data_IF_583035756133
#
_entry.id   IF_583035756133
#
_cell.length_a   1.000
_cell.length_b   1.000
_cell.length_c   1.000
_cell.angle_alpha   90.00
_cell.angle_beta   90.00
_cell.angle_gamma   90.00
#
_symmetry.space_group_name_H-M   'P 1'
#
loop_
_entity.id
_entity.type
_entity.pdbx_description
1 polymer ?
#
# COMPACT_ATOMS: atom_id res chain seq x y z
N UNK A 1 27.78 0.84 -12.98
CA UNK A 1 26.58 1.06 -14.26
C UNK A 1 24.90 1.28 -13.05
N UNK A 2 24.35 2.00 -14.00
CA UNK A 2 23.47 2.91 -13.01
C UNK A 2 22.22 1.75 -12.48
N UNK A 3 21.76 2.03 -11.91
CA UNK A 3 20.60 1.25 -11.02
C UNK A 3 19.33 1.17 -12.26
N UNK A 4 18.86 -0.54 -12.14
CA UNK A 4 17.27 -0.22 -13.36
C UNK A 4 16.33 0.29 -12.23
N UNK A 5 15.80 1.28 -13.15
CA UNK A 5 14.36 1.56 -12.46
C UNK A 5 13.21 0.42 -12.74
N UNK A 6 12.89 0.50 -11.61
CA UNK A 6 11.07 -0.55 -11.06
C UNK A 6 10.02 0.37 -11.36
N UNK A 7 9.53 0.33 -12.81
CA UNK A 7 8.52 0.94 -12.91
C UNK A 7 7.45 0.32 -12.57
N UNK A 8 6.30 1.42 -11.60
CA UNK A 8 5.48 0.70 -10.40
C UNK A 8 4.20 1.28 -11.31
N UNK A 9 4.54 2.30 -12.21
CA UNK A 9 3.16 3.05 -13.32
C UNK A 9 3.09 1.28 -14.18
N UNK A 10 3.88 0.66 -15.16
CA UNK A 10 3.53 0.34 -15.64
C UNK A 10 3.01 -1.46 -14.85
N UNK A 11 4.12 -1.70 -13.87
CA UNK A 11 3.40 -3.14 -13.29
C UNK A 11 1.82 -3.04 -12.66
N UNK A 12 1.41 -1.57 -12.23
CA UNK A 12 0.59 -1.19 -11.55
C UNK A 12 -0.84 -1.57 -13.06
N UNK A 13 -0.16 -0.90 -14.10
CA UNK A 13 -1.23 -1.12 -15.20
C UNK A 13 -1.42 -2.35 -15.67
N UNK A 14 -0.75 -3.36 -15.69
CA UNK A 14 -0.78 -4.76 -16.06
C UNK A 14 -1.19 -5.52 -14.90
N UNK A 15 -1.54 -5.18 -13.51
CA UNK A 15 -2.38 -5.56 -12.81
C UNK A 15 -3.89 -5.51 -12.85
N UNK A 16 -3.73 -4.05 -13.07
CA UNK A 16 -5.33 -3.62 -13.21
C UNK A 16 -5.88 -4.15 -14.18
N UNK A 17 -5.24 -4.81 -15.60
CA UNK A 17 -5.74 -5.74 -16.69
C UNK A 17 -6.04 -6.47 -16.48
N UNK A 18 -4.93 -7.54 -15.60
CA UNK A 18 -5.42 -8.65 -15.01
C UNK A 18 -6.92 -8.91 -13.88
N UNK A 19 -7.10 -7.70 -13.42
CA UNK A 19 -8.35 -7.80 -12.32
C UNK A 19 -9.35 -7.13 -13.48
N UNK A 20 -9.06 -6.69 -14.22
CA UNK A 20 -10.18 -6.25 -15.47
C UNK A 20 -10.81 -7.29 -15.94
N UNK A 21 -9.69 -8.30 -16.29
CA UNK A 21 -9.89 -9.54 -17.44
C UNK A 21 -11.02 -10.55 -16.23
N UNK A 22 -10.39 -10.79 -14.71
CA UNK A 22 -11.32 -11.38 -13.59
C UNK A 22 -12.72 -11.02 -13.91
N UNK A 23 -12.93 -9.81 -13.48
CA UNK A 23 -14.05 -9.31 -13.61
C UNK A 23 -15.01 -8.96 -15.13
N UNK A 24 -14.47 -9.22 -15.71
CA UNK A 24 -15.19 -9.34 -17.00
C UNK A 24 -15.60 -10.88 -17.20
N UNK A 25 -14.61 -11.98 -16.55
CA UNK A 25 -14.74 -13.39 -16.75
C UNK A 25 -16.60 -13.77 -15.87
N UNK A 26 -16.07 -13.05 -14.84
CA UNK A 26 -16.98 -13.28 -13.41
C UNK A 26 -18.21 -12.71 -13.71
N UNK A 27 -18.87 -11.78 -14.88
CA UNK A 27 -19.76 -10.70 -15.06
C UNK A 27 -20.14 -11.59 -16.47
N UNK A 28 -19.81 -11.87 -17.23
CA UNK A 28 -20.42 -13.04 -18.40
C UNK A 28 -20.67 -14.38 -17.79
N UNK A 29 -20.03 -14.55 -16.65
CA UNK A 29 -20.25 -15.77 -15.93
C UNK A 29 -21.88 -15.62 -15.13
N UNK A 30 -22.59 -14.83 -14.97
CA UNK A 30 -24.02 -14.23 -14.95
C UNK A 30 -24.02 -13.71 -13.37
N UNK A 31 -22.47 -13.62 -12.90
CA UNK A 31 -21.63 -13.17 -11.36
C UNK A 31 -22.15 -11.63 -11.25
N UNK A 32 -22.60 -10.73 -10.13
CA UNK A 32 -22.10 -9.39 -9.90
C UNK A 32 -20.80 -9.06 -9.89
N UNK A 33 -20.54 -7.60 -10.57
CA UNK A 33 -19.19 -6.83 -10.17
C UNK A 33 -18.90 -6.97 -8.94
N UNK A 34 -17.19 -7.03 -8.20
CA UNK A 34 -16.77 -6.55 -7.30
C UNK A 34 -17.60 -4.99 -7.01
N UNK A 35 -17.89 -4.99 -5.56
CA UNK A 35 -18.13 -3.61 -5.17
C UNK A 35 -17.13 -2.98 -4.18
N UNK A 36 -16.85 -1.94 -4.19
CA UNK A 36 -16.13 -0.84 -3.31
C UNK A 36 -16.52 0.14 -2.52
N UNK A 37 -16.80 0.46 -1.73
CA UNK A 37 -16.93 1.93 -0.56
C UNK A 37 -15.52 2.71 -0.16
N UNK A 38 -15.64 3.51 -0.83
CA UNK A 38 -14.46 4.31 -0.78
C UNK A 38 -15.37 5.97 0.56
N UNK A 39 -14.85 5.87 1.67
CA UNK A 39 -15.34 6.84 2.25
C UNK A 39 -14.33 8.33 2.66
N UNK A 40 -14.66 9.54 2.55
CA UNK A 40 -13.80 10.50 3.01
C UNK A 40 -13.94 11.20 3.93
N UNK A 41 -13.44 11.85 4.61
CA UNK A 41 -14.14 12.43 5.87
C UNK A 41 -13.39 13.95 5.59
N UNK A 42 -13.76 15.04 5.15
CA UNK A 42 -13.33 16.25 5.50
C UNK A 42 -12.67 16.32 4.02
N UNK A 43 -11.93 17.51 3.90
CA UNK A 43 -11.83 18.06 2.72
C UNK A 43 -9.97 18.22 2.49
N UNK A 44 -9.25 17.14 2.89
CA UNK A 44 -7.90 17.10 2.37
C UNK A 44 -7.98 17.01 1.31
N UNK A 45 -6.84 18.12 0.77
CA UNK A 45 -6.66 18.09 -0.89
C UNK A 45 -5.81 17.33 -1.15
N UNK A 46 -4.73 16.37 -0.03
CA UNK A 46 -4.16 14.99 -0.48
C UNK A 46 -5.02 13.60 -0.27
N UNK A 47 -5.70 13.87 0.24
CA UNK A 47 -6.76 12.74 0.20
C UNK A 47 -7.72 12.54 -0.89
N UNK A 48 -8.17 13.78 -1.27
CA UNK A 48 -8.86 14.04 -2.45
C UNK A 48 -8.41 13.27 -3.93
N UNK A 49 -7.00 13.72 -3.89
CA UNK A 49 -6.81 13.44 -5.32
C UNK A 49 -6.03 11.52 -5.15
N UNK A 50 -5.99 11.48 -3.99
CA UNK A 50 -5.70 9.87 -3.80
C UNK A 50 -7.28 8.94 -4.03
N UNK A 51 -8.45 9.18 -3.37
CA UNK A 51 -9.54 9.04 -3.50
C UNK A 51 -9.79 9.31 -5.08
N UNK A 52 -9.61 9.96 -5.43
CA UNK A 52 -9.84 10.31 -7.17
C UNK A 52 -8.87 9.13 -8.04
N UNK A 53 -7.49 8.85 -8.25
CA UNK A 53 -7.05 8.01 -8.00
C UNK A 53 -7.84 6.73 -7.76
N UNK A 54 -8.26 6.56 -6.64
CA UNK A 54 -9.51 4.82 -6.47
C UNK A 54 -10.73 4.85 -7.22
N UNK A 55 -11.13 6.27 -7.24
CA UNK A 55 -12.41 5.93 -8.12
C UNK A 55 -12.20 5.55 -9.71
N UNK A 56 -11.53 6.08 -10.16
CA UNK A 56 -10.87 6.08 -11.46
C UNK A 56 -10.34 4.68 -11.79
N UNK A 57 -9.53 3.68 -11.01
CA UNK A 57 -8.86 2.88 -11.03
C UNK A 57 -10.25 1.63 -10.69
N UNK A 58 -11.61 1.95 -10.15
CA UNK A 58 -12.69 1.28 -9.81
C UNK A 58 -12.92 1.21 -11.33
N UNK A 59 -13.42 2.08 -12.02
CA UNK A 59 -14.08 2.64 -13.18
C UNK A 59 -13.24 1.24 -14.35
N UNK A 60 -11.89 2.00 -14.48
CA UNK A 60 -11.24 1.29 -15.11
C UNK A 60 -11.21 -0.51 -15.19
N UNK A 61 -11.61 -1.29 -14.23
CA UNK A 61 -11.76 -2.36 -13.87
C UNK A 61 -13.02 -3.31 -14.21
N UNK A 62 -14.04 -2.28 -13.82
CA UNK A 62 -15.48 -2.63 -13.88
C UNK A 62 -15.96 -2.49 -12.79
N UNK A 63 -15.47 -2.37 -11.73
CA UNK A 63 -16.50 -2.14 -10.10
C UNK A 63 -17.41 -1.45 -9.91
N UNK A 64 -17.90 -1.60 -8.96
CA UNK A 64 -19.45 -0.77 -8.74
C UNK A 64 -18.38 -0.05 -7.56
N UNK A 65 -18.26 0.75 -7.79
CA UNK A 65 -17.39 1.94 -6.10
C UNK A 65 -18.66 2.87 -6.07
N UNK A 66 -18.74 2.85 -5.17
CA UNK A 66 -20.27 3.47 -4.23
C UNK A 66 -18.89 4.46 -2.93
N UNK A 67 -19.24 5.98 -3.23
CA UNK A 67 -18.42 6.78 -2.47
C UNK A 67 -19.28 7.93 -1.81
N UNK A 68 -18.66 7.97 -0.27
CA UNK A 68 -19.34 8.46 0.87
C UNK A 68 -18.55 9.49 1.37
N UNK A 69 -18.41 10.82 1.10
CA UNK A 69 -17.51 12.03 1.35
C UNK A 69 -18.59 12.78 2.89
N UNK A 70 -18.07 12.32 3.67
CA UNK A 70 -18.57 12.68 4.62
C UNK A 70 -17.64 14.36 4.99
N UNK A 71 -18.37 15.52 5.77
CA UNK A 71 -17.80 16.84 5.69
C UNK A 71 -16.90 16.67 7.10
N UNK A 72 -16.14 17.52 7.43
CA UNK A 72 -14.71 17.59 8.72
C UNK A 72 -15.55 17.71 9.53
N UNK A 73 -16.43 17.70 9.90
CA UNK A 73 -17.50 18.07 11.24
C UNK A 73 -18.60 16.45 11.22
N UNK A 74 -18.13 15.56 10.50
CA UNK A 74 -18.89 14.25 11.17
C UNK A 74 -17.80 13.84 12.48
N UNK A 75 -18.62 13.27 13.13
CA UNK A 75 -18.64 12.50 14.40
C UNK A 75 -17.90 10.87 14.31
N UNK A 76 -17.10 10.53 15.15
CA UNK A 76 -17.04 9.24 15.33
C UNK A 76 -17.99 8.13 15.08
N UNK A 77 -18.90 8.52 15.88
CA UNK A 77 -20.32 7.48 15.95
C UNK A 77 -20.92 7.71 14.38
N UNK A 78 -20.94 8.82 13.70
CA UNK A 78 -21.56 8.63 12.29
C UNK A 78 -21.09 8.47 11.49
N UNK A 79 -19.46 8.00 11.52
CA UNK A 79 -18.76 7.02 10.95
C UNK A 79 -18.65 5.93 10.80
N UNK A 80 -18.58 5.41 12.28
CA UNK A 80 -18.56 4.13 12.89
C UNK A 80 -20.26 3.24 12.27
N UNK A 81 -21.47 4.22 12.58
CA UNK A 81 -22.59 3.82 11.73
C UNK A 81 -22.85 3.29 10.67
N UNK A 82 -21.84 4.22 9.77
CA UNK A 82 -21.91 4.18 8.01
C UNK A 82 -20.83 2.78 7.93
N UNK A 83 -19.65 2.58 8.79
CA UNK A 83 -18.88 1.60 8.44
C UNK A 83 -19.77 0.21 9.14
N UNK A 84 -20.92 0.21 10.16
CA UNK A 84 -22.10 -0.91 9.68
C UNK A 84 -22.47 -1.44 9.03
N UNK A 85 -23.07 -0.40 8.72
CA UNK A 85 -24.15 -0.61 7.12
C UNK A 85 -23.14 -0.96 6.10
N UNK A 86 -22.36 -0.50 5.62
CA UNK A 86 -21.23 -1.18 4.67
C UNK A 86 -20.45 -2.73 5.41
N UNK A 87 -20.54 -2.91 5.96
CA UNK A 87 -20.30 -4.34 6.50
C UNK A 87 -21.59 -5.08 6.71
N UNK A 88 -22.64 -5.05 6.80
CA UNK A 88 -24.13 -5.66 6.10
C UNK A 88 -23.93 -5.61 4.88
N UNK A 89 -24.02 -4.45 3.76
CA UNK A 89 -23.99 -4.31 2.45
C UNK A 89 -23.43 -5.89 1.64
N UNK A 90 -24.41 -6.13 1.42
CA UNK A 90 -23.78 -7.54 0.28
C UNK A 90 -23.59 -7.24 -1.19
N UNK A 91 -23.38 -5.92 -1.90
CA UNK A 91 -22.81 -5.34 -2.87
C UNK A 91 -21.79 -5.36 -2.58
N UNK A 92 -21.31 -4.44 -1.29
CA UNK A 92 -19.83 -3.75 -0.88
C UNK A 92 -18.64 -5.62 -0.37
N UNK A 93 -17.48 -5.64 -1.23
CA UNK A 93 -16.91 -6.66 -0.70
C UNK A 93 -15.80 -5.98 0.01
N UNK A 94 -15.67 -4.75 -0.44
CA UNK A 94 -14.11 -4.21 0.12
C UNK A 94 -14.60 -2.33 0.93
N UNK A 95 -14.31 -1.97 1.88
CA UNK A 95 -14.71 -1.06 2.24
C UNK A 95 -12.89 -0.15 2.59
N UNK A 96 -12.80 0.96 2.26
CA UNK A 96 -11.83 2.18 2.21
C UNK A 96 -12.18 3.37 3.27
N UNK A 97 -11.69 3.28 3.91
CA UNK A 97 -11.78 4.28 4.80
C UNK A 97 -10.41 5.28 4.60
N UNK A 98 -10.71 6.43 3.38
CA UNK A 98 -8.76 7.40 3.42
C UNK A 98 -8.56 7.76 4.91
N UNK A 99 -7.61 7.91 5.03
CA UNK A 99 -6.70 8.40 6.26
C UNK A 99 -5.88 9.81 5.69
N UNK A 100 -5.17 10.65 6.21
CA UNK A 100 -5.97 10.55 7.74
C UNK A 100 -6.87 11.06 8.15
N UNK A 101 -7.62 10.76 8.89
CA UNK A 101 -9.14 10.78 9.46
C UNK A 101 -9.05 12.37 10.46
N UNK A 102 -10.05 13.42 10.82
CA UNK A 102 -10.05 14.62 11.31
C UNK A 102 -9.41 14.47 12.94
N UNK A 103 -9.62 15.63 13.65
CA UNK A 103 -9.33 15.32 14.61
C UNK A 103 -10.22 15.25 15.66
N UNK A 104 -10.23 14.41 16.80
CA UNK A 104 -11.30 13.84 17.60
C UNK A 104 -12.15 11.91 17.16
N UNK A 105 -11.94 12.26 15.71
CA UNK A 105 -12.35 10.66 15.37
C UNK A 105 -10.94 9.61 15.84
N UNK A 106 -11.05 8.61 16.32
CA UNK A 106 -9.84 7.52 16.29
C UNK A 106 -9.84 6.23 15.54
N UNK A 107 -8.96 6.56 14.95
CA UNK A 107 -8.65 6.10 13.42
C UNK A 107 -8.22 4.23 13.89
N UNK A 108 -8.01 3.94 15.28
CA UNK A 108 -8.05 2.40 15.53
C UNK A 108 -9.07 1.77 15.63
N UNK A 109 -10.15 2.36 16.19
CA UNK A 109 -11.76 2.36 16.26
C UNK A 109 -12.41 2.28 14.84
N UNK A 110 -12.07 3.04 14.05
CA UNK A 110 -12.95 3.04 12.78
C UNK A 110 -11.92 1.87 11.84
N UNK A 111 -10.98 1.42 11.97
CA UNK A 111 -10.31 0.42 11.43
C UNK A 111 -10.56 -1.07 11.69
N UNK A 112 -10.80 -1.21 13.24
CA UNK A 112 -11.17 -2.20 13.82
C UNK A 112 -12.66 -2.81 13.37
N UNK A 113 -12.94 -1.23 13.20
CA UNK A 113 -14.91 -1.40 13.17
C UNK A 113 -15.06 -2.13 11.69
N UNK A 114 -14.40 -2.25 10.91
CA UNK A 114 -14.35 -2.52 9.59
C UNK A 114 -14.34 -4.36 9.50
N UNK A 115 -15.15 -4.80 8.67
CA UNK A 115 -15.34 -6.71 9.27
C UNK A 115 -13.68 -7.02 8.53
N UNK A 116 -13.12 -8.04 8.72
CA UNK A 116 -11.54 -8.20 8.23
C UNK A 116 -11.37 -8.81 7.18
N UNK A 117 -12.83 -9.14 6.09
CA UNK A 117 -12.91 -9.81 4.60
C UNK A 117 -13.66 -8.51 4.30
N UNK A 118 -13.57 -7.42 4.26
CA UNK A 118 -14.07 -6.08 3.57
C UNK A 118 -13.07 -5.09 4.13
N UNK A 119 -11.87 -5.20 4.79
CA UNK A 119 -10.37 -4.72 5.09
C UNK A 119 -9.73 -4.95 3.85
N UNK A 120 -10.16 -4.11 2.65
CA UNK A 120 -9.18 -4.30 1.26
C UNK A 120 -7.95 -3.19 1.60
N UNK A 121 -7.66 -2.43 2.37
CA UNK A 121 -6.51 -1.68 2.89
C UNK A 121 -5.77 -2.66 3.66
N UNK A 122 -6.20 -3.87 4.03
CA UNK A 122 -4.94 -4.47 4.94
C UNK A 122 -4.68 -4.10 6.46
N UNK A 123 -5.28 -3.50 7.24
CA UNK A 123 -5.02 -3.00 8.16
C UNK A 123 -5.56 -2.84 9.55
N UNK A 124 -6.51 -4.18 9.43
CA UNK A 124 -7.21 -4.90 10.32
C UNK A 124 -6.15 -5.19 11.10
N UNK A 125 -6.22 -5.03 12.81
CA UNK A 125 -5.44 -6.44 13.45
C UNK A 125 -5.45 -7.70 13.01
N UNK A 126 -6.79 -8.23 12.83
CA UNK A 126 -6.38 -9.85 12.34
C UNK A 126 -6.26 -10.30 10.85
N UNK A 127 -5.88 -9.01 10.26
CA UNK A 127 -5.38 -9.50 8.93
C UNK A 127 -3.93 -9.26 9.09
N UNK A 128 -3.48 -8.16 9.83
CA UNK A 128 -2.07 -8.10 9.85
C UNK A 128 -1.01 -8.95 10.71
N UNK A 129 -1.75 -10.11 11.77
CA UNK A 129 -1.88 -11.23 12.84
C UNK A 129 -1.59 -12.40 11.97
N UNK A 130 -2.83 -12.46 10.52
CA UNK A 130 -2.48 -13.44 9.94
C UNK A 130 -1.18 -13.54 8.91
N UNK A 131 -1.20 -12.21 8.57
CA UNK A 131 0.11 -11.79 7.95
C UNK A 131 1.59 -12.45 8.58
N UNK A 132 1.46 -12.31 10.04
CA UNK A 132 2.51 -12.69 10.72
C UNK A 132 2.53 -14.02 11.15
N UNK A 133 1.54 -14.43 10.96
CA UNK A 133 1.61 -16.29 11.70
C UNK A 133 1.53 -17.06 9.74
N UNK A 134 2.13 -16.39 8.69
CA UNK A 134 2.10 -16.99 7.49
C UNK A 134 0.82 -17.47 7.04
N UNK A 135 -0.50 -16.78 7.08
CA UNK A 135 -1.49 -17.13 6.97
C UNK A 135 -2.38 -16.09 6.30
N UNK A 136 -1.65 -15.42 5.60
CA UNK A 136 -2.09 -13.98 4.90
C UNK A 136 -3.89 -14.42 4.19
N UNK A 137 -4.72 -13.51 4.72
CA UNK A 137 -5.95 -13.08 3.51
C UNK A 137 -5.89 -12.08 2.78
N UNK A 138 -6.24 -10.58 3.30
CA UNK A 138 -6.39 -9.56 2.85
C UNK A 138 -4.60 -9.12 3.47
N UNK A 139 -4.28 -8.20 2.57
CA UNK A 139 -2.68 -7.49 2.60
C UNK A 139 -2.85 -6.23 2.33
N UNK A 140 -1.67 -5.45 3.33
CA UNK A 140 -1.75 -4.04 3.55
C UNK A 140 -1.08 -3.83 2.22
N UNK A 141 -1.79 -2.73 1.54
CA UNK A 141 -2.11 -2.65 0.12
C UNK A 141 -0.86 -2.05 -0.19
N UNK A 142 -0.09 -1.35 0.06
CA UNK A 142 1.88 -0.83 -0.05
C UNK A 142 2.46 -1.61 -0.17
N UNK A 143 2.78 -2.56 1.09
CA UNK A 143 3.63 -3.80 1.25
C UNK A 143 3.06 -4.75 0.21
N UNK A 144 1.72 -5.35 0.01
CA UNK A 144 1.88 -6.05 -1.07
C UNK A 144 2.09 -5.82 -2.46
N UNK A 145 2.09 -4.20 -2.73
CA UNK A 145 2.60 -3.83 -4.09
C UNK A 145 3.97 -3.87 -4.22
N UNK A 146 4.50 -4.10 -3.09
CA UNK A 146 6.38 -3.52 -3.14
C UNK A 146 6.47 -4.93 -3.51
N UNK A 147 6.07 -5.88 -2.54
CA UNK A 147 6.27 -7.36 -3.13
C UNK A 147 5.73 -8.05 -4.27
N UNK A 148 5.06 -7.35 -5.31
CA UNK A 148 4.41 -7.77 -6.47
C UNK A 148 5.67 -6.93 -7.54
N UNK A 149 5.91 -5.51 -7.31
CA UNK A 149 7.25 -4.96 -8.00
C UNK A 149 8.41 -5.83 -8.15
N UNK A 150 8.07 -6.53 -6.72
CA UNK A 150 9.92 -7.28 -6.16
C UNK A 150 9.99 -8.61 -7.17
N UNK A 151 8.70 -8.84 -7.09
CA UNK A 151 8.51 -10.35 -7.69
C UNK A 151 8.69 -10.33 -9.46
N UNK A 152 7.43 -9.28 -9.98
CA UNK A 152 7.45 -9.07 -11.62
C UNK A 152 8.65 -8.47 -11.84
N UNK A 153 9.63 -7.76 -11.06
CA UNK A 153 11.59 -7.53 -11.76
C UNK A 153 12.39 -9.08 -11.37
N UNK A 154 11.67 -10.17 -11.12
CA UNK A 154 12.37 -11.36 -10.74
C UNK A 154 13.41 -11.06 -9.77
N UNK A 155 13.50 -10.50 -8.57
CA UNK A 155 14.41 -10.26 -7.44
C UNK A 155 14.00 -10.87 -6.80
N UNK A 156 15.08 -12.01 -6.51
CA UNK A 156 15.49 -12.77 -5.01
C UNK A 156 15.61 -12.47 -4.35
N UNK A 157 14.28 -12.69 -3.55
CA UNK A 157 14.24 -12.14 -1.67
C UNK A 157 15.07 -13.15 -0.94
N UNK A 158 15.27 -14.48 -1.10
CA UNK A 158 15.33 -15.54 -0.31
C UNK A 158 17.16 -15.42 0.26
N UNK A 159 17.07 -15.24 1.69
CA UNK A 159 18.59 -15.25 2.48
C UNK A 159 19.17 -13.97 2.32
N UNK A 160 18.62 -12.94 1.51
CA UNK A 160 18.90 -11.62 1.72
C UNK A 160 18.77 -10.61 3.00
N UNK A 161 19.41 -9.44 3.34
CA UNK A 161 18.91 -9.30 4.63
C UNK A 161 19.07 -7.82 4.12
N UNK A 162 17.04 -7.48 4.65
CA UNK A 162 15.79 -6.55 3.92
C UNK A 162 16.41 -5.81 5.56
N UNK A 163 16.14 -4.34 5.28
CA UNK A 163 15.88 -3.08 6.10
C UNK A 163 14.92 -2.36 5.83
N UNK A 164 13.85 -2.16 6.79
CA UNK A 164 12.95 -1.06 6.18
C UNK A 164 12.90 0.00 7.60
N UNK A 165 13.07 1.31 6.75
CA UNK A 165 13.43 2.37 7.63
C UNK A 165 11.66 2.85 7.54
N UNK A 166 11.26 3.12 8.96
CA UNK A 166 9.80 3.20 9.04
C UNK A 166 9.31 2.32 10.12
N UNK A 167 8.41 2.52 10.90
CA UNK A 167 7.57 1.83 11.66
C UNK A 167 6.13 1.53 11.66
N UNK A 168 5.63 2.44 11.48
CA UNK A 168 4.01 2.40 10.89
C UNK A 168 2.97 1.56 10.89
N UNK A 169 2.09 1.56 11.22
CA UNK A 169 1.25 0.55 11.28
C UNK A 169 0.88 0.06 10.19
N UNK A 170 0.78 1.04 8.91
CA UNK A 170 0.06 0.65 7.87
C UNK A 170 1.05 0.68 6.62
N UNK A 171 2.21 0.64 6.89
CA UNK A 171 3.84 0.56 5.96
C UNK A 171 4.62 -0.22 6.57
N UNK A 172 5.35 -0.05 7.47
CA UNK A 172 6.75 -0.40 7.71
C UNK A 172 6.32 -2.01 8.55
N UNK A 173 5.59 -1.71 9.56
CA UNK A 173 5.45 -3.34 10.29
C UNK A 173 5.13 -3.99 9.20
N UNK A 174 3.88 -4.17 8.43
CA UNK A 174 3.40 -5.07 7.35
C UNK A 174 4.51 -5.29 6.56
N UNK A 175 5.23 -4.43 6.14
CA UNK A 175 6.21 -4.69 4.78
C UNK A 175 7.60 -5.37 5.65
N UNK A 176 8.00 -5.20 7.15
CA UNK A 176 8.69 -6.31 7.85
C UNK A 176 8.14 -7.77 7.90
N UNK A 177 6.91 -8.06 7.19
CA UNK A 177 6.22 -9.51 7.61
C UNK A 177 6.21 -9.74 6.67
N UNK A 178 6.02 -9.03 5.38
CA UNK A 178 6.16 -9.02 3.97
C UNK A 178 7.29 -9.53 3.69
N UNK A 179 8.33 -9.25 3.67
CA UNK A 179 10.03 -9.56 3.90
C UNK A 179 10.04 -10.63 4.29
N UNK A 180 10.05 -10.53 5.96
CA UNK A 180 9.98 -12.20 6.64
C UNK A 180 9.56 -13.22 5.67
N UNK A 181 7.93 -13.11 5.06
CA UNK A 181 7.61 -14.01 4.36
C UNK A 181 7.52 -14.42 3.27
N UNK A 182 8.77 -13.70 2.50
CA UNK A 182 9.42 -13.75 1.21
C UNK A 182 10.58 -14.20 1.59
N UNK A 183 11.20 -14.63 2.71
CA UNK A 183 12.52 -15.19 3.15
C UNK A 183 13.72 -14.33 3.39
N UNK A 184 13.52 -13.27 3.70
CA UNK A 184 14.46 -12.08 3.67
C UNK A 184 14.47 -12.17 5.37
N UNK A 185 16.31 -12.21 6.05
CA UNK A 185 16.65 -11.31 7.29
C UNK A 185 16.06 -10.12 7.27
N UNK A 186 14.88 -9.95 8.35
CA UNK A 186 14.75 -8.69 8.42
C UNK A 186 14.72 -7.50 9.68
N UNK A 187 15.00 -6.40 9.46
CA UNK A 187 15.69 -5.45 10.39
C UNK A 187 14.51 -3.94 9.98
N UNK A 188 14.06 -3.71 10.88
CA UNK A 188 12.92 -2.83 11.31
C UNK A 188 13.69 -1.63 12.02
N UNK A 189 14.04 -0.06 11.01
CA UNK A 189 14.17 0.81 12.27
C UNK A 189 13.19 1.83 12.60
N UNK A 190 12.96 2.89 13.03
CA UNK A 190 12.23 3.51 13.73
C UNK A 190 13.11 4.68 14.65
N UNK A 191 12.52 5.83 14.93
CA UNK A 191 12.99 7.32 15.66
C UNK A 191 14.17 6.90 16.83
N UNK A 192 14.05 5.51 17.25
CA UNK A 192 14.63 5.68 18.40
C UNK A 192 16.21 4.47 17.95
N UNK A 193 16.56 4.12 16.62
CA UNK A 193 17.44 2.92 16.05
C UNK A 193 18.84 4.18 16.50
N UNK A 194 19.75 2.98 17.12
CA UNK A 194 20.85 4.06 16.73
C UNK A 194 21.73 3.41 15.51
N UNK A 195 22.71 4.56 15.45
CA UNK A 195 23.28 3.81 14.21
C UNK A 195 22.81 3.59 12.96
N UNK A 196 21.69 4.35 12.52
CA UNK A 196 20.61 4.02 10.92
C UNK A 196 21.65 3.79 10.08
N UNK A 197 22.60 4.18 9.63
CA UNK A 197 23.92 4.31 8.79
C UNK A 197 24.33 2.74 8.63
N UNK A 198 25.12 2.10 9.51
CA UNK A 198 25.27 0.72 9.97
C UNK A 198 24.28 0.14 9.57
N UNK A 199 23.01 0.14 9.77
CA UNK A 199 22.16 -1.24 9.27
C UNK A 199 21.98 -0.74 7.69
N UNK A 200 21.17 0.36 7.25
CA UNK A 200 21.19 0.61 5.62
C UNK A 200 22.51 0.08 4.81
N UNK A 201 23.73 0.20 5.31
CA UNK A 201 24.83 -0.05 4.76
C UNK A 201 25.03 -1.32 4.63
N UNK A 202 24.59 -2.19 5.76
CA UNK A 202 24.26 -3.64 5.26
C UNK A 202 23.31 -4.46 4.38
N UNK A 203 22.22 -3.36 4.12
CA UNK A 203 21.20 -4.23 3.64
C UNK A 203 21.32 -4.41 2.17
N UNK A 204 20.85 -5.77 1.42
CA UNK A 204 21.01 -6.06 0.33
C UNK A 204 19.28 -5.63 -0.39
N UNK A 205 18.48 -5.40 1.04
CA UNK A 205 17.03 -4.48 0.36
C UNK A 205 16.87 -3.68 1.24
N UNK A 206 16.44 -2.28 0.88
CA UNK A 206 16.11 -1.43 1.53
C UNK A 206 15.40 -0.51 1.37
N UNK A 207 14.22 -0.79 2.57
CA UNK A 207 12.83 -0.06 2.02
C UNK A 207 12.15 1.24 2.83
N UNK A 208 12.15 2.46 2.66
CA UNK A 208 11.97 3.82 3.18
C UNK A 208 10.83 4.30 2.93
N UNK A 209 10.43 4.32 4.88
CA UNK A 209 8.71 4.63 4.14
C UNK A 209 8.71 5.73 5.73
N UNK A 210 9.42 6.67 5.87
CA UNK A 210 9.12 7.63 7.05
C UNK A 210 8.42 9.10 6.41
N UNK A 211 8.22 9.56 5.17
CA UNK A 211 7.87 10.74 5.04
C UNK A 211 8.58 11.93 4.86
N UNK A 212 10.31 11.87 4.64
CA UNK A 212 10.40 13.03 5.27
C UNK A 212 11.36 12.73 3.67
N UNK A 213 12.23 14.17 2.67
CA UNK A 213 12.37 14.18 1.45
C UNK A 213 14.19 13.90 1.82
N UNK A 214 14.72 13.03 1.26
CA UNK A 214 15.98 12.55 0.90
C UNK A 214 16.55 12.40 2.46
N UNK A 215 15.85 11.83 3.36
CA UNK A 215 16.32 11.34 4.27
C UNK A 215 17.09 10.07 4.67
N UNK A 216 17.33 9.37 3.67
CA UNK A 216 18.58 8.32 3.38
C UNK A 216 19.51 8.65 2.50
N UNK A 217 20.77 9.20 2.74
CA UNK A 217 21.81 9.67 2.00
C UNK A 217 22.13 8.22 0.88
N UNK A 218 22.17 9.12 -0.20
CA UNK A 218 22.51 7.58 -1.59
C UNK A 218 23.97 7.30 -1.15
N UNK A 219 24.64 7.50 -0.44
CA UNK A 219 25.88 7.11 -0.36
C UNK A 219 26.22 6.06 0.89
N UNK A 220 24.95 5.80 1.63
CA UNK A 220 24.87 4.92 2.67
C UNK A 220 24.48 3.79 1.79
N UNK A 221 24.05 3.61 0.55
CA UNK A 221 23.10 2.08 -0.19
C UNK A 221 24.38 1.56 -0.51
N UNK A 222 24.58 0.04 -0.22
CA UNK A 222 25.09 -0.77 -0.22
C UNK A 222 25.24 -1.11 -2.28
N UNK A 223 26.35 -1.24 -2.50
CA UNK A 223 26.78 -1.85 -3.95
C UNK A 223 25.98 -2.79 -4.19
N UNK A 224 25.01 -2.65 -4.93
CA UNK A 224 24.26 -3.81 -5.97
C UNK A 224 22.73 -4.44 -4.74
N UNK A 225 22.34 -3.32 -3.99
CA UNK A 225 21.23 -3.55 -3.18
C UNK A 225 20.52 -2.76 -4.04
N UNK A 226 19.27 -3.59 -3.65
CA UNK A 226 17.79 -2.68 -3.94
C UNK A 226 16.67 -1.59 -3.34
N UNK A 227 17.06 -1.35 -3.91
CA UNK A 227 16.05 0.03 -3.26
C UNK A 227 14.77 0.74 -3.30
N UNK A 228 13.92 0.35 -2.39
CA UNK A 228 12.37 0.72 -2.71
C UNK A 228 11.80 2.26 -1.47
N UNK A 229 11.75 3.21 -2.24
CA UNK A 229 11.44 4.33 -2.15
C UNK A 229 9.73 4.62 -2.07
N UNK A 230 9.19 4.47 -0.65
CA UNK A 230 7.35 4.60 -0.81
C UNK A 230 7.63 6.71 -0.23
N UNK A 231 8.26 6.31 0.06
CA UNK A 231 7.74 8.48 0.37
C UNK A 231 7.44 9.26 -0.85
N UNK A 232 6.81 10.10 -0.73
CA UNK A 232 5.78 10.98 -1.82
C UNK A 232 5.87 12.07 -0.86
N UNK A 233 7.21 12.95 -1.14
CA UNK A 233 7.30 14.04 -0.36
C UNK A 233 7.23 15.47 -1.63
N UNK A 234 6.49 16.17 -1.04
CA UNK A 234 5.73 17.67 -2.56
C UNK A 234 6.99 18.71 -1.63
N UNK A 235 7.78 18.91 -2.31
CA UNK A 235 8.78 20.54 -2.17
C UNK A 235 8.08 21.45 -2.24
N UNK A 236 8.65 22.61 -1.63
CA UNK A 236 8.41 23.83 -1.89
C UNK A 236 8.49 24.33 -3.39
N UNK A 237 8.77 24.15 -4.04
CA UNK A 237 9.42 24.16 -5.21
C UNK A 237 8.08 23.31 -6.49
N UNK A 238 6.93 22.79 -5.66
CA UNK A 238 6.11 21.13 -5.65
C UNK A 238 6.53 20.16 -6.78
N UNK A 239 7.80 20.08 -6.78
CA UNK A 239 8.69 18.51 -7.08
C UNK A 239 8.15 17.59 -6.17
N UNK A 240 7.59 16.46 -6.80
CA UNK A 240 7.59 15.50 -5.67
C UNK A 240 8.91 14.48 -5.70
N UNK A 241 9.38 13.98 -4.13
CA UNK A 241 10.81 13.30 -4.05
C UNK A 241 10.22 12.59 -3.59
N UNK A 242 11.23 11.46 -3.14
CA UNK A 242 10.68 10.58 -2.02
C UNK A 242 11.84 10.88 -1.00
N UNK A 243 12.02 9.89 -0.10
CA UNK A 243 12.60 9.80 0.80
C UNK A 243 14.06 9.31 0.78
N UNK A 244 14.69 9.04 -0.29
CA UNK A 244 15.81 7.97 -0.83
C UNK A 244 16.58 9.70 -1.50
N UNK A 245 17.81 9.88 -1.19
CA UNK A 245 18.83 10.40 -2.04
C UNK A 245 18.36 10.26 -3.26
N UNK A 246 17.83 10.00 -4.43
CA UNK A 246 17.67 8.98 -5.43
C UNK A 246 18.81 9.35 -6.62
N UNK A 247 19.48 10.51 -6.94
CA UNK A 247 20.51 10.78 -7.50
C UNK A 247 21.83 10.09 -7.54
N UNK A 248 22.12 10.20 -6.31
CA UNK A 248 23.26 9.51 -5.52
C UNK A 248 22.93 7.78 -5.43
N UNK A 249 21.79 7.43 -4.81
CA UNK A 249 21.38 6.01 -4.64
C UNK A 249 21.59 5.07 -5.90
N UNK A 250 21.22 5.45 -7.06
CA UNK A 250 21.31 5.02 -8.43
C UNK A 250 22.62 4.47 -8.70
N UNK A 251 23.58 5.70 -8.40
CA UNK A 251 25.01 4.69 -8.86
C UNK A 251 25.26 3.31 -8.06
N UNK A 252 24.82 3.10 -6.86
CA UNK A 252 25.21 2.10 -6.28
C UNK A 252 24.34 1.15 -6.15
N UNK A 253 23.13 0.95 -6.18
CA UNK A 253 22.02 0.45 -6.34
C UNK A 253 21.97 -0.96 -7.66
N UNK A 254 21.26 -2.22 -7.95
CA UNK A 254 20.94 -2.80 -8.70
C UNK A 254 19.18 -2.24 -9.21
N UNK A 255 18.89 -1.88 -8.70
CA UNK A 255 17.50 -1.90 -8.97
C UNK A 255 16.64 -0.58 -7.82
N UNK A 256 15.87 0.45 -8.39
CA UNK A 256 14.93 1.78 -7.66
C UNK A 256 14.29 2.11 -7.99
N UNK A 257 13.20 2.29 -6.89
CA UNK A 257 12.33 3.04 -7.30
C UNK A 257 12.00 4.32 -7.65
N UNK A 258 11.49 4.86 -9.00
CA UNK A 258 11.25 6.14 -9.05
C UNK A 258 10.39 7.14 -7.99
N UNK A 259 10.88 8.17 -7.62
CA UNK A 259 9.20 8.63 -6.90
C UNK A 259 9.06 10.23 -8.15
N UNK A 260 8.03 9.96 -8.43
CA UNK A 260 7.13 10.17 -8.73
C UNK A 260 6.96 8.38 -9.43
N UNK A 261 5.83 7.36 -9.85
CA UNK A 261 6.06 6.38 -10.51
C UNK A 261 6.43 4.67 -9.93
N UNK A 262 7.00 5.08 -8.53
CA UNK A 262 7.60 3.74 -8.25
C UNK A 262 6.67 2.89 -7.35
N UNK A 263 6.23 3.22 -6.46
CA UNK A 263 5.24 2.27 -5.07
C UNK A 263 4.14 3.23 -5.67
N UNK A 264 3.90 4.30 -5.03
CA UNK A 264 2.84 4.74 -4.97
C UNK A 264 1.55 4.60 -5.99
N UNK A 265 1.70 4.42 -7.84
CA UNK A 265 0.52 3.27 -8.34
C UNK A 265 0.13 2.19 -7.49
N UNK A 266 1.31 1.45 -7.21
CA UNK A 266 1.04 -0.10 -6.82
C UNK A 266 0.35 -0.51 -5.43
N UNK A 267 -0.19 1.11 -4.78
CA UNK A 267 -1.13 0.75 -3.78
C UNK A 267 -2.67 0.88 -4.11
N UNK A 268 -2.53 1.85 -5.14
CA UNK A 268 -4.16 1.63 -5.75
C UNK A 268 -4.27 -0.07 -6.46
N UNK A 269 -3.46 -0.24 -7.15
CA UNK A 269 -3.34 -1.40 -8.21
C UNK A 269 -3.68 -2.30 -6.68
N UNK A 270 -3.11 -3.23 -5.76
CA UNK A 270 -2.89 -3.45 -4.63
C UNK A 270 -4.90 -3.63 -3.84
N UNK A 271 -5.11 -2.47 -3.67
CA UNK A 271 -6.14 -2.32 -3.56
C UNK A 271 -7.68 -2.80 -4.06
N UNK A 272 -7.38 -2.50 -5.83
CA UNK A 272 -7.87 -2.94 -6.82
C UNK A 272 -8.20 -4.84 -6.32
N UNK A 273 -6.33 -5.22 -6.38
CA UNK A 273 -6.50 -6.89 -6.59
C UNK A 273 -7.00 -7.28 -4.87
N UNK A 274 -7.34 -6.43 -3.85
CA UNK A 274 -7.61 -7.04 -2.60
C UNK A 274 -9.56 -7.10 -2.66
N UNK A 275 -9.74 -5.93 -3.37
CA UNK A 275 -11.46 -6.04 -3.39
C UNK A 275 -11.67 -7.04 -4.16
N UNK A 276 -10.69 -7.51 -5.48
CA UNK A 276 -11.53 -8.91 -6.07
C UNK A 276 -11.13 -10.08 -5.49
N UNK A 277 -9.76 -10.15 -4.96
CA UNK A 277 -10.01 -11.20 -3.52
C UNK A 277 -11.21 -11.45 -2.91
N UNK A 278 -11.22 -10.09 -1.90
CA UNK A 278 -12.60 -9.98 -0.84
C UNK A 278 -13.80 -10.83 -1.95
N UNK A 279 -14.24 -9.95 -2.80
CA UNK A 279 -15.57 -10.91 -3.67
C UNK A 279 -14.93 -12.20 -3.96
N UNK A 280 -14.12 -12.68 -4.86
CA UNK A 280 -14.09 -14.43 -4.79
C UNK A 280 -14.17 -15.30 -3.46
N UNK A 281 -13.38 -14.56 -2.71
CA UNK A 281 -12.91 -15.55 -1.67
C UNK A 281 -14.25 -15.49 -0.41
N UNK A 282 -14.62 -14.60 0.07
CA UNK A 282 -15.72 -14.16 0.81
C UNK A 282 -17.32 -13.53 0.74
N UNK A 283 -17.08 -13.51 -0.89
CA UNK A 283 -18.68 -13.00 -0.89
C UNK A 283 -19.21 -13.47 -2.18
N UNK A 284 -18.94 -15.00 -2.64
CA UNK A 284 -19.43 -15.55 -4.17
C UNK A 284 -20.57 -15.87 -4.31
N UNK A 285 -21.54 -15.80 -3.40
CA UNK A 285 -22.76 -15.86 -3.72
C UNK A 285 -23.67 -15.28 -4.10
#
# INVERSE_FOLDING_TARGET
>A
MTAQNIDGKLISQTVRSEVAARVKARTQAGLRAPGLAVVLVGEDPASQVYVGSKRKACEEVGFVSKSFDLPATATEHELLTLVDQLNKDQEIDGILVQLPLPAGIDTTHVLERITPEKDVDGFHPYNVGRLAQRMPKLRSCTPKGIITLLDRYNIDLRGKHAVVVGASNIVGRPMTLELLLAGCTTTTCHRFTKDLEGHVRQADVVVVAVGKPNFIPGAWIKKGAVVVDVGINRLESGKLVGDVEYDVAKESASFITPVPGGVGPMTVASLIENTMIACEQFHSK
#
